data_IF_983621491665
#
_entry.id   IF_983621491665
#
_cell.length_a   1.000
_cell.length_b   1.000
_cell.length_c   1.000
_cell.angle_alpha   90.00
_cell.angle_beta   90.00
_cell.angle_gamma   90.00
#
_symmetry.space_group_name_H-M   'P 1'
#
loop_
_entity.id
_entity.type
_entity.pdbx_description
1 polymer ?
#
# COMPACT_ATOMS: atom_id res chain seq x y z
N UNK A 1 -37.58 -12.03 24.31
CA UNK A 1 -36.88 -12.91 23.99
C UNK A 1 -37.29 -14.22 24.25
N UNK A 2 -37.69 -14.83 23.82
CA UNK A 2 -37.76 -16.60 24.67
C UNK A 2 -36.43 -17.17 24.66
N UNK A 3 -36.55 -18.17 25.64
CA UNK A 3 -35.67 -18.36 26.50
C UNK A 3 -34.08 -19.06 25.14
N UNK A 4 -34.72 -19.66 24.45
CA UNK A 4 -33.79 -20.52 23.32
C UNK A 4 -33.11 -19.13 22.76
N UNK A 5 -33.85 -17.70 22.93
CA UNK A 5 -32.90 -17.15 22.07
C UNK A 5 -31.72 -16.21 22.92
N UNK A 6 -32.42 -16.20 23.98
CA UNK A 6 -31.29 -16.00 25.04
C UNK A 6 -29.88 -16.74 24.96
N UNK A 7 -30.68 -18.14 24.99
CA UNK A 7 -28.89 -18.74 25.12
C UNK A 7 -28.49 -18.52 24.02
N UNK A 8 -29.08 -18.73 22.83
CA UNK A 8 -28.09 -18.68 21.58
C UNK A 8 -27.35 -17.50 21.63
N UNK A 9 -28.03 -15.79 22.25
CA UNK A 9 -27.18 -14.75 22.46
C UNK A 9 -25.88 -15.06 23.36
N UNK A 10 -26.24 -15.41 23.98
CA UNK A 10 -25.03 -15.39 25.34
C UNK A 10 -23.98 -16.67 24.46
N UNK A 11 -24.11 -17.66 23.97
CA UNK A 11 -23.06 -18.63 23.38
C UNK A 11 -22.52 -17.83 22.00
N UNK A 12 -23.61 -16.59 21.30
CA UNK A 12 -22.83 -15.92 20.51
C UNK A 12 -21.95 -14.45 20.96
N UNK A 13 -22.18 -14.36 22.04
CA UNK A 13 -20.82 -13.32 22.44
C UNK A 13 -20.15 -14.14 23.35
N UNK A 14 -20.19 -15.25 23.96
CA UNK A 14 -18.69 -15.85 24.48
C UNK A 14 -18.02 -16.62 22.76
N UNK A 15 -18.10 -17.26 22.10
CA UNK A 15 -17.92 -16.78 20.60
C UNK A 15 -17.27 -16.02 20.10
N UNK A 16 -17.92 -14.72 20.19
CA UNK A 16 -17.32 -13.64 19.81
C UNK A 16 -15.59 -13.02 20.35
N UNK A 17 -16.05 -13.43 22.03
CA UNK A 17 -14.78 -13.48 22.91
C UNK A 17 -13.51 -14.44 22.99
N UNK A 18 -13.77 -15.23 22.25
CA UNK A 18 -13.06 -16.48 21.72
C UNK A 18 -12.64 -16.38 20.16
N UNK A 19 -12.98 -15.07 19.71
CA UNK A 19 -12.76 -15.10 17.99
C UNK A 19 -13.23 -15.67 17.31
N UNK A 20 -14.23 -16.61 17.47
CA UNK A 20 -15.05 -17.44 16.46
C UNK A 20 -16.54 -16.56 16.19
N UNK A 21 -15.92 -15.81 15.24
CA UNK A 21 -16.85 -14.75 14.93
C UNK A 21 -17.75 -15.28 13.94
N UNK A 22 -17.53 -16.45 12.90
CA UNK A 22 -18.02 -16.73 12.08
C UNK A 22 -19.10 -17.66 13.01
N UNK A 23 -18.83 -18.34 14.09
CA UNK A 23 -20.07 -19.00 14.76
C UNK A 23 -21.05 -18.55 15.60
N UNK A 24 -20.48 -17.07 16.06
CA UNK A 24 -21.39 -16.06 16.62
C UNK A 24 -22.64 -15.83 15.62
N UNK A 25 -22.13 -15.20 14.57
CA UNK A 25 -22.94 -14.90 13.46
C UNK A 25 -24.03 -15.97 12.73
N UNK A 26 -24.10 -17.19 13.31
CA UNK A 26 -24.47 -18.39 13.15
C UNK A 26 -25.66 -18.44 14.42
N UNK A 27 -25.39 -18.28 15.64
CA UNK A 27 -26.48 -17.78 16.96
C UNK A 27 -27.34 -16.38 16.81
N UNK A 28 -26.37 -15.40 16.20
CA UNK A 28 -26.60 -14.18 16.09
C UNK A 28 -28.07 -14.21 15.44
N UNK A 29 -27.49 -14.78 14.12
CA UNK A 29 -29.13 -14.64 12.91
C UNK A 29 -30.42 -15.35 13.64
N UNK A 30 -30.41 -16.63 14.07
CA UNK A 30 -31.00 -17.65 14.70
C UNK A 30 -32.11 -16.70 15.42
N UNK A 31 -31.11 -16.11 16.68
CA UNK A 31 -31.57 -15.24 17.79
C UNK A 31 -32.81 -14.15 17.13
N UNK A 32 -32.27 -13.33 15.52
CA UNK A 32 -32.65 -12.85 14.85
C UNK A 32 -34.01 -13.08 14.44
N UNK A 33 -34.04 -14.17 14.23
CA UNK A 33 -35.23 -14.94 13.55
C UNK A 33 -36.65 -15.28 13.97
N UNK A 34 -35.86 -15.03 15.31
CA UNK A 34 -37.43 -15.29 16.71
C UNK A 34 -37.95 -13.76 16.67
N UNK A 35 -36.78 -12.73 16.71
CA UNK A 35 -36.75 -11.41 17.18
C UNK A 35 -36.07 -10.30 16.11
N UNK A 36 -36.82 -9.89 14.90
CA UNK A 36 -36.12 -9.67 13.74
C UNK A 36 -35.73 -7.93 13.93
N UNK A 37 -36.71 -7.30 14.78
CA UNK A 37 -36.89 -5.63 14.77
C UNK A 37 -35.59 -5.16 16.62
N UNK A 38 -35.05 -6.24 17.01
CA UNK A 38 -34.35 -5.91 18.12
C UNK A 38 -32.67 -5.30 17.44
N UNK A 39 -32.69 -4.00 18.29
CA UNK A 39 -31.49 -3.19 17.75
C UNK A 39 -30.15 -3.99 18.25
N UNK A 40 -29.90 -4.40 19.55
CA UNK A 40 -29.42 -5.51 20.32
C UNK A 40 -28.60 -6.66 19.51
N UNK A 41 -29.39 -7.63 18.78
CA UNK A 41 -29.57 -8.58 17.74
C UNK A 41 -28.01 -7.69 16.44
N UNK A 42 -28.85 -6.63 16.10
CA UNK A 42 -28.31 -6.23 15.01
C UNK A 42 -26.92 -5.89 15.43
N UNK A 43 -26.65 -4.97 16.12
CA UNK A 43 -25.14 -4.54 16.86
C UNK A 43 -24.54 -5.75 17.14
N UNK A 44 -24.45 -6.69 17.87
CA UNK A 44 -23.90 -8.20 17.89
C UNK A 44 -23.33 -8.86 16.58
N UNK A 45 -24.57 -9.63 16.00
CA UNK A 45 -24.25 -9.29 14.32
C UNK A 45 -23.69 -8.81 13.63
N UNK A 46 -23.18 -7.11 13.44
CA UNK A 46 -22.98 -6.61 13.16
C UNK A 46 -21.04 -6.55 13.56
N UNK A 47 -20.74 -6.39 14.69
CA UNK A 47 -19.85 -6.80 15.59
C UNK A 47 -18.89 -8.21 14.71
N UNK A 48 -20.15 -9.24 14.79
CA UNK A 48 -19.20 -10.57 14.10
C UNK A 48 -18.80 -10.37 12.67
N UNK A 49 -19.79 -9.75 11.96
CA UNK A 49 -19.40 -9.41 10.53
C UNK A 49 -18.06 -8.63 10.17
N UNK A 50 -17.72 -7.21 11.27
CA UNK A 50 -16.79 -6.45 10.93
C UNK A 50 -15.28 -7.58 11.64
N UNK A 51 -15.47 -8.65 12.63
CA UNK A 51 -14.05 -9.11 12.75
C UNK A 51 -13.70 -10.47 11.67
N UNK A 52 -14.95 -10.48 11.03
CA UNK A 52 -14.94 -11.26 9.37
C UNK A 52 -15.16 -10.63 7.93
N UNK A 53 -14.50 -9.20 8.42
CA UNK A 53 -14.06 -7.89 7.33
C UNK A 53 -15.63 -8.13 6.06
N UNK A 54 -16.35 -8.42 6.62
CA UNK A 54 -17.55 -8.75 6.19
C UNK A 54 -18.42 -7.33 6.21
N UNK A 55 -17.37 -6.07 5.73
CA UNK A 55 -18.04 -4.24 6.14
C UNK A 55 -18.95 -4.31 5.33
N UNK A 56 -19.76 -4.89 4.17
CA UNK A 56 -20.82 -4.03 3.41
C UNK A 56 -22.21 -4.70 4.43
N UNK A 57 -22.14 -5.87 4.82
CA UNK A 57 -23.20 -6.57 5.43
C UNK A 57 -23.04 -5.89 7.02
N UNK A 58 -21.94 -5.84 7.47
CA UNK A 58 -22.02 -5.44 8.90
C UNK A 58 -22.32 -3.76 8.74
N UNK A 59 -22.31 -2.86 8.28
CA UNK A 59 -22.97 -1.62 7.59
C UNK A 59 -24.17 -2.12 7.44
N UNK A 60 -24.40 -2.83 6.90
CA UNK A 60 -26.42 -3.32 6.76
C UNK A 60 -27.05 -3.13 8.18
N UNK A 61 -26.42 -4.31 8.99
CA UNK A 61 -26.40 -4.60 10.19
C UNK A 61 -26.83 -3.60 11.26
N UNK A 62 -25.62 -2.95 11.15
CA UNK A 62 -25.73 -1.47 12.28
C UNK A 62 -26.80 -0.72 11.81
N UNK A 63 -27.04 -0.58 10.33
CA UNK A 63 -28.31 0.68 10.22
C UNK A 63 -29.00 0.05 10.52
N UNK A 64 -29.95 -1.42 10.55
CA UNK A 64 -30.80 -1.60 11.27
C UNK A 64 -31.10 -1.74 12.48
N UNK A 65 -30.05 -1.92 13.63
CA UNK A 65 -30.09 -1.96 14.41
C UNK A 65 -29.91 -0.02 15.20
N UNK A 66 -29.89 1.19 13.96
CA UNK A 66 -29.72 2.61 14.32
C UNK A 66 -31.35 2.69 13.83
N UNK A 67 -31.92 2.23 12.90
CA UNK A 67 -33.25 2.35 12.52
C UNK A 67 -34.16 2.38 13.94
N UNK A 68 -33.71 1.50 14.65
CA UNK A 68 -34.34 0.97 15.75
C UNK A 68 -34.40 1.69 17.27
N UNK A 69 -33.19 1.84 17.44
CA UNK A 69 -32.74 2.60 18.30
C UNK A 69 -31.59 3.28 17.94
N UNK A 70 -31.53 5.05 17.05
CA UNK A 70 -30.81 5.85 17.09
C UNK A 70 -29.55 5.96 17.86
N UNK A 71 -29.49 5.98 19.10
CA UNK A 71 -28.85 6.33 20.22
C UNK A 71 -27.90 5.54 20.85
N UNK A 72 -28.15 3.96 20.08
CA UNK A 72 -26.80 3.18 20.11
C UNK A 72 -25.79 3.43 19.99
N UNK A 73 -25.10 3.90 20.83
CA UNK A 73 -23.78 4.47 20.64
C UNK A 73 -22.41 2.71 20.43
N UNK A 74 -22.88 1.69 20.50
CA UNK A 74 -22.47 0.43 19.96
C UNK A 74 -22.43 0.26 18.24
N UNK A 75 -23.84 0.77 18.14
CA UNK A 75 -24.02 0.08 16.67
C UNK A 75 -23.43 1.41 15.99
N UNK A 76 -23.71 2.85 16.36
CA UNK A 76 -22.49 4.20 15.75
C UNK A 76 -21.16 3.09 15.47
N UNK A 77 -20.57 2.66 16.77
CA UNK A 77 -18.80 2.83 16.68
C UNK A 77 -18.95 1.22 15.50
N UNK A 78 -19.71 -0.01 15.15
CA UNK A 78 -19.70 -0.87 14.36
C UNK A 78 -19.83 0.07 13.16
N UNK A 79 -20.84 0.88 12.77
CA UNK A 79 -21.50 1.35 11.71
C UNK A 79 -20.16 2.06 11.35
N UNK A 80 -19.39 3.06 12.20
CA UNK A 80 -17.88 3.32 11.39
C UNK A 80 -16.62 2.64 11.14
N UNK A 81 -16.76 1.85 11.96
CA UNK A 81 -15.45 0.43 11.71
C UNK A 81 -16.43 -0.24 10.45
N UNK A 82 -17.30 -0.05 10.02
CA UNK A 82 -17.93 -1.25 8.76
C UNK A 82 -17.38 0.01 7.30
N UNK A 83 -18.21 1.45 7.54
CA UNK A 83 -17.70 2.21 6.80
C UNK A 83 -16.37 2.45 6.74
N UNK A 84 -15.29 2.70 7.69
CA UNK A 84 -13.57 2.24 7.14
C UNK A 84 -12.96 1.27 7.05
N UNK A 85 -13.88 0.18 7.08
CA UNK A 85 -13.84 -0.85 6.28
C UNK A 85 -13.91 -1.05 4.53
N UNK A 86 -14.84 -0.10 4.58
CA UNK A 86 -15.25 0.21 2.88
C UNK A 86 -14.56 1.61 2.67
N UNK A 87 -13.67 2.05 3.45
CA UNK A 87 -13.17 3.07 2.42
C UNK A 87 -13.80 4.70 2.45
N UNK A 88 -15.35 4.55 3.40
CA UNK A 88 -16.25 5.52 3.11
C UNK A 88 -15.31 6.43 4.49
N UNK A 89 -13.80 6.66 4.60
CA UNK A 89 -13.44 7.34 5.82
C UNK A 89 -14.42 8.70 5.86
N UNK A 90 -15.07 9.30 5.37
CA UNK A 90 -15.51 11.10 5.50
C UNK A 90 -16.56 10.76 6.45
N UNK A 91 -17.38 9.41 5.79
CA UNK A 91 -19.12 8.94 6.24
C UNK A 91 -18.64 8.15 7.97
N UNK A 92 -17.72 7.68 7.64
CA UNK A 92 -17.32 6.58 9.27
C UNK A 92 -16.93 8.16 10.22
N UNK A 93 -16.12 8.92 9.87
CA UNK A 93 -15.79 10.15 10.59
C UNK A 93 -16.84 10.89 11.10
N UNK A 94 -17.95 10.99 10.17
CA UNK A 94 -19.28 11.51 10.75
C UNK A 94 -19.97 10.91 11.76
N UNK A 95 -20.11 9.47 11.65
CA UNK A 95 -20.78 8.54 12.37
C UNK A 95 -20.03 8.12 14.13
N UNK A 96 -18.59 8.39 13.51
CA UNK A 96 -17.97 8.41 14.62
C UNK A 96 -17.78 9.59 16.09
N UNK A 97 -18.25 10.33 15.16
CA UNK A 97 -18.12 11.52 16.03
C UNK A 97 -19.90 11.89 16.88
N UNK A 98 -20.80 11.48 15.67
CA UNK A 98 -21.90 11.18 16.33
C UNK A 98 -22.10 10.15 17.55
N UNK A 99 -21.79 9.45 17.54
CA UNK A 99 -20.98 8.31 19.05
C UNK A 99 -20.52 8.95 19.76
N UNK A 100 -19.12 9.98 19.36
CA UNK A 100 -18.82 10.89 20.77
C UNK A 100 -19.59 11.69 21.21
N UNK A 101 -20.39 12.68 20.40
CA UNK A 101 -21.29 13.26 21.06
C UNK A 101 -22.63 12.59 22.17
N UNK A 102 -22.70 11.48 22.14
CA UNK A 102 -23.59 10.44 22.87
C UNK A 102 -22.72 9.94 24.15
N UNK A 103 -21.66 9.80 23.86
CA UNK A 103 -20.57 9.29 24.90
C UNK A 103 -19.10 9.77 24.76
N UNK A 104 -19.07 10.90 24.85
CA UNK A 104 -18.26 11.96 24.85
C UNK A 104 -16.93 11.68 25.60
N UNK A 105 -17.02 10.50 27.11
CA UNK A 105 -15.77 10.10 28.00
C UNK A 105 -15.36 8.72 27.19
N UNK A 106 -16.14 7.97 25.94
CA UNK A 106 -15.96 6.69 25.62
C UNK A 106 -13.96 6.83 24.60
N UNK A 107 -12.87 5.75 25.55
CA UNK A 107 -11.49 6.08 24.67
C UNK A 107 -11.63 5.33 24.08
N UNK A 108 -12.45 4.44 23.79
CA UNK A 108 -12.61 3.70 22.65
C UNK A 108 -12.96 4.26 20.97
N UNK A 109 -14.22 5.11 21.30
CA UNK A 109 -14.35 6.19 20.20
C UNK A 109 -13.05 7.19 20.03
N UNK A 110 -12.87 7.85 21.09
CA UNK A 110 -11.77 8.51 20.87
C UNK A 110 -10.55 7.83 19.64
N UNK A 111 -10.53 6.69 19.88
CA UNK A 111 -9.08 5.53 19.53
C UNK A 111 -9.72 5.38 18.39
N UNK A 112 -11.62 4.74 18.06
CA UNK A 112 -11.47 4.99 16.94
C UNK A 112 -11.81 6.17 15.60
N UNK A 113 -11.59 7.55 16.33
CA UNK A 113 -11.94 8.37 15.59
C UNK A 113 -10.35 8.82 15.02
N UNK A 114 -9.50 8.47 15.70
CA UNK A 114 -8.31 8.47 15.27
C UNK A 114 -7.59 7.78 14.58
N UNK A 115 -7.91 6.51 14.16
CA UNK A 115 -7.60 5.56 13.42
C UNK A 115 -8.19 6.44 11.89
N UNK A 116 -9.47 6.70 12.17
CA UNK A 116 -10.08 6.76 10.60
C UNK A 116 -9.51 8.67 10.19
N UNK A 117 -9.20 9.08 11.35
CA UNK A 117 -8.20 10.52 10.50
C UNK A 117 -6.80 9.87 10.13
N UNK A 118 -6.34 9.22 10.96
CA UNK A 118 -4.94 8.83 10.51
C UNK A 118 -5.15 8.17 8.87
N UNK A 119 -6.39 7.21 8.67
CA UNK A 119 -6.71 6.50 7.42
C UNK A 119 -6.78 7.95 6.43
N UNK A 120 -7.59 8.85 7.19
CA UNK A 120 -7.61 10.02 6.19
C UNK A 120 -6.71 10.86 5.68
N UNK A 121 -5.23 10.26 6.16
CA UNK A 121 -4.11 11.34 6.12
C UNK A 121 -3.96 12.41 7.12
N UNK A 122 -4.46 12.25 8.17
CA UNK A 122 -4.32 14.28 9.25
C UNK A 122 -4.21 13.64 10.51
N UNK A 123 -2.76 13.06 10.91
CA UNK A 123 -1.90 12.19 11.43
C UNK A 123 -2.37 13.76 12.81
N UNK A 124 -2.22 14.61 12.26
CA UNK A 124 -2.03 15.85 13.86
C UNK A 124 -3.80 16.16 14.19
N UNK A 125 -4.64 15.84 13.82
CA UNK A 125 -5.86 16.08 14.64
C UNK A 125 -5.93 14.20 15.02
N UNK A 126 -5.55 12.97 14.24
CA UNK A 126 -4.99 11.92 14.80
C UNK A 126 -5.04 11.94 16.10
N UNK A 127 -3.37 12.29 16.27
CA UNK A 127 -2.49 12.33 17.83
C UNK A 127 -3.75 13.12 18.95
N UNK A 128 -4.55 14.44 18.42
CA UNK A 128 -5.46 14.91 19.52
C UNK A 128 -5.94 14.04 19.47
N UNK A 129 -6.44 13.47 19.09
CA UNK A 129 -8.07 12.23 19.46
C UNK A 129 -7.30 11.74 20.05
N UNK A 130 -6.44 10.61 20.03
CA UNK A 130 -5.22 9.65 20.94
C UNK A 130 -4.88 10.30 22.01
N UNK A 131 -4.87 11.70 22.09
CA UNK A 131 -4.33 12.43 23.50
C UNK A 131 -5.24 12.57 24.76
N UNK A 132 -6.62 12.35 23.80
CA UNK A 132 -8.13 12.17 24.78
C UNK A 132 -8.54 10.56 25.00
N UNK A 133 -7.98 9.80 24.15
CA UNK A 133 -8.42 8.70 24.37
C UNK A 133 -7.18 7.91 25.45
N UNK A 134 -6.10 8.11 25.29
CA UNK A 134 -5.09 8.00 26.75
C UNK A 134 -5.18 8.87 27.70
N UNK A 135 -5.94 10.16 27.79
CA UNK A 135 -6.18 10.64 29.20
C UNK A 135 -7.29 9.89 30.01
N UNK A 136 -8.31 9.15 29.03
CA UNK A 136 -9.22 8.14 29.84
C UNK A 136 -8.65 6.63 29.89
N UNK A 137 -7.97 6.36 29.10
CA UNK A 137 -7.43 5.03 28.64
C UNK A 137 -5.76 4.82 29.01
N UNK A 138 -5.03 5.28 30.21
CA UNK A 138 -3.08 5.40 30.27
C UNK A 138 -2.63 4.69 29.89
N UNK A 139 -3.27 3.36 29.96
CA UNK A 139 -2.58 1.71 29.75
C UNK A 139 -3.09 0.89 28.94
N UNK A 140 -3.83 1.59 27.70
CA UNK A 140 -4.38 1.06 26.59
C UNK A 140 -3.11 0.99 25.97
N UNK A 141 -3.15 -0.02 24.95
CA UNK A 141 -1.54 -0.44 24.19
C UNK A 141 -1.78 -0.10 23.07
N UNK A 142 -3.02 0.04 22.85
CA UNK A 142 -3.52 0.24 21.42
C UNK A 142 -3.61 1.79 21.35
N UNK A 143 -3.78 2.61 22.39
CA UNK A 143 -3.53 4.51 22.34
C UNK A 143 -2.42 4.09 22.11
N UNK A 144 -1.20 3.90 23.11
CA UNK A 144 0.28 4.27 22.64
C UNK A 144 0.69 3.89 21.20
N UNK A 145 0.20 2.78 20.53
CA UNK A 145 0.37 2.27 19.09
C UNK A 145 0.09 3.19 18.24
N UNK A 146 -1.17 3.69 18.42
CA UNK A 146 -1.77 4.56 17.28
C UNK A 146 -1.23 6.05 17.60
N UNK A 147 -0.62 6.61 18.74
CA UNK A 147 -0.21 8.02 18.56
C UNK A 147 1.43 7.20 17.91
N UNK A 148 2.04 6.28 18.25
CA UNK A 148 3.03 5.94 17.36
C UNK A 148 3.07 6.20 15.92
N UNK A 149 1.83 5.30 15.37
CA UNK A 149 1.63 5.55 14.15
C UNK A 149 1.24 6.95 13.97
N UNK A 150 0.99 7.53 14.54
CA UNK A 150 0.33 9.46 13.73
C UNK A 150 1.58 9.92 14.18
N UNK A 151 2.52 9.84 15.18
CA UNK A 151 3.98 10.67 15.31
C UNK A 151 4.68 10.27 14.16
N UNK A 152 4.88 9.04 13.36
CA UNK A 152 5.35 8.64 12.76
C UNK A 152 5.13 9.25 11.31
N UNK A 153 3.47 9.15 11.11
CA UNK A 153 3.62 9.67 9.61
C UNK A 153 3.92 11.66 9.95
N UNK A 154 3.75 12.01 10.85
CA UNK A 154 4.16 13.71 11.12
C UNK A 154 5.93 13.78 11.28
N UNK A 155 6.77 12.81 11.28
CA UNK A 155 8.04 12.55 10.86
C UNK A 155 8.83 12.96 12.30
N UNK A 156 7.92 12.80 13.43
CA UNK A 156 8.33 13.20 14.58
C UNK A 156 9.05 12.03 15.17
N UNK A 157 10.21 11.01 14.71
CA UNK A 157 10.55 9.49 15.28
C UNK A 157 11.22 9.46 16.62
N UNK A 158 11.75 10.38 16.58
CA UNK A 158 12.25 10.17 18.64
C UNK A 158 10.97 10.16 19.34
N UNK A 159 9.80 11.04 18.95
CA UNK A 159 8.59 10.59 20.10
C UNK A 159 8.23 9.67 19.45
N UNK A 160 7.71 8.86 18.38
CA UNK A 160 7.12 7.74 17.62
C UNK A 160 7.96 6.71 18.71
N UNK A 161 9.37 6.30 18.59
CA UNK A 161 9.75 5.14 19.21
C UNK A 161 9.71 5.23 20.59
N UNK A 162 9.48 6.39 21.60
CA UNK A 162 9.03 6.15 22.74
C UNK A 162 7.44 5.71 22.75
N UNK A 163 6.65 6.32 21.80
CA UNK A 163 5.33 5.65 22.07
C UNK A 163 5.24 4.63 21.26
N UNK A 164 6.05 3.87 20.68
CA UNK A 164 6.22 1.87 20.36
C UNK A 164 6.84 1.20 21.59
N UNK A 165 7.75 2.06 22.36
CA UNK A 165 8.41 1.42 23.54
C UNK A 165 7.50 1.66 24.68
N UNK A 166 6.13 2.56 24.91
CA UNK A 166 5.40 2.59 25.77
C UNK A 166 4.40 1.38 25.14
N UNK A 167 4.04 1.39 23.96
CA UNK A 167 2.97 0.32 23.70
C UNK A 167 3.31 -0.98 24.00
N UNK A 168 4.66 -1.42 23.46
CA UNK A 168 5.12 -2.78 23.93
C UNK A 168 5.69 -3.10 25.21
N UNK A 169 5.63 -2.20 25.84
CA UNK A 169 5.50 -2.52 27.71
C UNK A 169 4.84 -2.83 28.12
N UNK A 170 3.34 -2.27 27.57
CA UNK A 170 2.11 -2.25 28.16
C UNK A 170 1.22 -3.83 27.22
N UNK A 171 1.82 -3.57 26.10
CA UNK A 171 1.42 -5.52 25.49
C UNK A 171 2.57 -5.65 24.20
N UNK A 172 3.43 -6.79 25.25
CA UNK A 172 4.95 -7.06 24.01
C UNK A 172 4.37 -7.79 23.07
N UNK A 173 3.09 -8.33 22.39
CA UNK A 173 2.45 -8.89 21.86
C UNK A 173 1.68 -8.18 20.46
N UNK A 174 1.55 -7.03 20.87
CA UNK A 174 0.87 -5.93 19.96
C UNK A 174 2.14 -6.05 18.55
N UNK A 175 0.69 -6.25 17.70
CA UNK A 175 1.12 -6.78 16.26
C UNK A 175 1.50 -5.12 15.53
N UNK A 176 1.04 -3.89 15.97
CA UNK A 176 0.45 -3.03 15.21
C UNK A 176 2.15 -1.98 15.69
N UNK A 177 2.38 -2.03 17.06
CA UNK A 177 3.60 -1.88 17.89
C UNK A 177 4.84 -2.09 16.79
N UNK A 178 4.58 -3.41 16.58
CA UNK A 178 5.96 -4.36 16.13
C UNK A 178 6.19 -3.68 14.47
N UNK A 179 4.95 -3.49 13.95
CA UNK A 179 4.99 -2.93 12.90
C UNK A 179 5.69 -1.54 12.51
N UNK A 180 4.97 -0.76 13.23
CA UNK A 180 5.82 0.72 13.52
C UNK A 180 7.16 0.91 14.04
N UNK A 181 7.61 -0.11 15.01
CA UNK A 181 8.81 -0.35 14.98
C UNK A 181 9.39 -0.69 13.98
N UNK A 182 9.38 -1.65 12.77
CA UNK A 182 9.79 -2.05 11.57
C UNK A 182 9.81 -0.79 10.75
N UNK A 183 8.89 0.00 10.82
CA UNK A 183 8.86 1.41 9.89
C UNK A 183 10.14 2.14 10.26
N UNK A 184 10.08 2.68 11.96
CA UNK A 184 10.96 3.40 12.64
C UNK A 184 12.73 3.14 11.74
N UNK A 185 12.71 1.63 12.26
CA UNK A 185 14.53 0.86 12.17
C UNK A 185 14.51 1.31 10.61
N UNK A 186 13.73 0.96 9.53
CA UNK A 186 13.86 1.35 7.80
C UNK A 186 14.32 2.72 7.56
N UNK A 187 13.75 3.44 8.25
CA UNK A 187 13.98 5.13 8.14
C UNK A 187 15.16 5.45 8.70
N UNK A 188 15.67 4.85 9.53
CA UNK A 188 16.69 5.22 10.46
C UNK A 188 18.09 4.16 9.69
N UNK A 189 17.65 3.80 8.66
CA UNK A 189 18.70 2.59 7.77
C UNK A 189 18.74 1.17 8.70
N UNK A 190 18.11 0.99 9.46
CA UNK A 190 18.19 0.07 10.55
C UNK A 190 17.49 -1.45 9.49
N UNK A 191 17.82 -1.51 8.50
CA UNK A 191 17.32 -2.69 8.31
C UNK A 191 17.43 -4.24 8.82
N UNK A 192 18.19 -4.91 9.26
CA UNK A 192 18.52 -6.24 10.15
C UNK A 192 17.48 -5.69 11.10
N UNK A 193 16.93 -4.67 12.39
CA UNK A 193 16.36 -4.37 13.44
C UNK A 193 14.52 -4.47 12.69
N UNK A 194 14.84 -3.30 11.39
CA UNK A 194 13.49 -3.87 10.60
C UNK A 194 13.03 -5.17 10.32
N UNK A 195 13.76 -5.99 9.55
CA UNK A 195 13.27 -7.35 9.08
C UNK A 195 12.84 -8.44 10.99
N UNK A 196 13.57 -7.66 11.55
CA UNK A 196 13.28 -8.99 12.95
C UNK A 196 11.73 -8.12 13.97
N UNK A 197 11.53 -6.92 13.42
CA UNK A 197 9.97 -6.26 13.68
C UNK A 197 8.87 -6.28 13.24
N UNK A 198 9.41 -6.63 11.81
CA UNK A 198 8.30 -7.04 10.54
C UNK A 198 8.18 -8.57 10.95
N UNK A 199 9.05 -9.54 11.32
CA UNK A 199 8.92 -11.09 11.46
C UNK A 199 8.25 -10.92 12.46
N UNK A 200 8.46 -10.44 13.73
CA UNK A 200 7.59 -10.67 15.15
C UNK A 200 6.16 -9.99 14.75
N UNK A 201 5.69 -9.07 14.23
CA UNK A 201 4.55 -8.71 13.60
C UNK A 201 3.74 -9.78 12.61
N UNK A 202 4.35 -10.43 11.47
CA UNK A 202 3.73 -11.48 11.37
C UNK A 202 4.08 -13.12 11.57
N UNK A 203 4.69 -12.88 12.86
CA UNK A 203 4.56 -14.71 13.59
C UNK A 203 3.13 -14.55 14.34
N UNK A 204 2.42 -13.15 14.89
CA UNK A 204 1.78 -12.79 15.50
C UNK A 204 0.46 -12.73 14.96
N UNK A 205 0.46 -11.91 14.00
CA UNK A 205 -0.58 -11.96 12.93
C UNK A 205 -0.08 -12.33 11.41
N UNK A 206 0.01 -13.55 11.07
CA UNK A 206 0.47 -13.98 9.35
C UNK A 206 -0.46 -13.01 8.62
N UNK A 207 -1.86 -12.81 8.82
CA UNK A 207 -2.38 -11.99 7.67
C UNK A 207 -2.12 -10.38 7.58
N UNK A 208 -1.23 -9.54 8.58
CA UNK A 208 -1.17 -8.28 8.49
C UNK A 208 -0.19 -8.07 7.41
N UNK A 209 -0.98 -7.79 6.43
CA UNK A 209 -0.48 -6.82 5.09
C UNK A 209 0.59 -5.43 4.97
N UNK A 210 0.78 -4.92 6.21
CA UNK A 210 1.46 -3.72 6.36
C UNK A 210 2.76 -4.61 6.92
N UNK A 211 2.65 -5.26 7.98
CA UNK A 211 4.01 -6.05 7.81
C UNK A 211 4.70 -6.79 7.13
N UNK A 212 4.14 -7.15 6.23
CA UNK A 212 4.12 -8.55 4.79
C UNK A 212 4.91 -7.44 4.18
N UNK A 213 4.45 -6.03 3.79
CA UNK A 213 5.13 -5.33 2.87
C UNK A 213 6.40 -4.83 3.82
N UNK A 214 6.26 -4.46 4.79
CA UNK A 214 7.72 -3.73 5.73
C UNK A 214 8.76 -4.85 5.65
N UNK A 215 7.90 -6.30 5.75
CA UNK A 215 9.34 -7.10 5.59
C UNK A 215 10.04 -7.37 4.21
N UNK A 216 9.09 -6.91 3.54
CA UNK A 216 9.76 -6.87 2.09
C UNK A 216 10.33 -6.11 1.80
N UNK A 217 10.05 -4.78 1.90
CA UNK A 217 11.23 -3.44 2.18
C UNK A 217 12.27 -3.32 2.62
N UNK A 218 12.24 -4.25 4.18
CA UNK A 218 13.51 -4.64 4.66
C UNK A 218 14.14 -5.20 4.40
N UNK A 219 13.70 -6.39 3.37
CA UNK A 219 14.68 -7.48 2.92
C UNK A 219 15.49 -6.87 1.46
N UNK A 220 14.75 -6.20 0.91
CA UNK A 220 15.08 -5.68 -0.59
C UNK A 220 16.46 -3.95 0.56
N UNK A 221 16.28 -3.79 1.36
CA UNK A 221 17.28 -2.50 1.69
C UNK A 221 18.47 -3.69 2.43
N UNK A 222 19.02 -4.81 2.73
CA UNK A 222 19.81 -5.60 2.70
C UNK A 222 20.87 -5.23 1.71
N UNK A 223 20.53 -5.27 0.35
CA UNK A 223 21.28 -4.53 -1.06
C UNK A 223 21.32 -2.57 -0.41
N UNK A 224 22.89 -2.54 -0.40
CA UNK A 224 22.96 -0.90 -0.35
C UNK A 224 22.53 -0.06 -1.27
N UNK A 225 22.49 -0.40 -2.71
CA UNK A 225 22.15 0.33 -3.73
C UNK A 225 20.53 0.42 -3.20
N UNK A 226 19.49 0.00 -3.33
CA UNK A 226 17.94 -0.24 -2.67
C UNK A 226 18.33 0.46 -1.45
N UNK A 227 19.26 0.50 -0.30
CA UNK A 227 19.05 1.34 0.84
C UNK A 227 18.96 2.84 0.62
N UNK A 228 20.60 2.91 -0.02
CA UNK A 228 20.40 4.40 -0.57
C UNK A 228 19.16 4.52 -1.35
N UNK A 229 18.39 4.09 -2.22
CA UNK A 229 17.30 4.41 -2.83
C UNK A 229 16.20 5.08 -1.80
N UNK A 230 16.12 4.12 -0.68
CA UNK A 230 14.80 4.05 0.31
C UNK A 230 15.37 5.40 0.73
N UNK A 231 16.64 6.02 1.29
CA UNK A 231 17.15 7.30 2.15
C UNK A 231 16.28 8.12 1.25
N UNK A 232 17.05 8.18 -0.24
CA UNK A 232 16.74 9.35 -0.47
C UNK A 232 14.88 9.43 -0.85
N UNK A 233 14.70 8.14 -1.26
CA UNK A 233 13.06 8.45 -1.28
C UNK A 233 12.15 9.17 -0.09
N UNK A 234 12.89 8.58 1.29
CA UNK A 234 12.48 9.40 2.62
C UNK A 234 12.68 10.74 2.62
N UNK A 235 13.48 11.04 2.23
CA UNK A 235 14.67 12.32 2.28
C UNK A 235 13.54 13.13 1.52
N UNK A 236 13.22 13.09 -0.14
CA UNK A 236 12.68 13.59 -0.69
C UNK A 236 11.09 13.64 -0.61
N UNK A 237 10.55 13.03 0.44
CA UNK A 237 9.22 12.85 0.73
C UNK A 237 9.23 13.81 1.85
N UNK A 238 10.04 14.08 2.75
CA UNK A 238 10.21 15.81 3.54
C UNK A 238 10.16 16.78 3.31
N UNK A 239 10.43 16.73 1.69
CA UNK A 239 11.03 17.98 1.47
C UNK A 239 9.26 18.65 1.13
N UNK A 240 9.08 20.26 0.98
CA UNK A 240 7.82 20.89 1.05
C UNK A 240 7.66 20.64 -0.92
N UNK A 241 6.01 20.15 -1.17
CA UNK A 241 5.73 19.60 -2.61
C UNK A 241 6.60 20.63 -3.93
N UNK A 242 6.78 21.99 -4.00
CA UNK A 242 7.30 22.85 -4.74
C UNK A 242 9.07 22.29 -4.69
N UNK A 243 9.85 22.50 -3.64
CA UNK A 243 10.96 21.76 -4.04
C UNK A 243 11.11 20.16 -4.36
N UNK A 244 10.49 19.35 -4.24
CA UNK A 244 10.29 18.25 -4.88
C UNK A 244 10.65 18.51 -6.63
N UNK A 245 9.13 18.90 -6.79
CA UNK A 245 9.46 19.12 -8.48
C UNK A 245 10.64 19.96 -8.66
N UNK A 246 11.56 20.49 -8.32
CA UNK A 246 12.82 21.18 -8.35
C UNK A 246 13.89 19.84 -8.51
N UNK A 247 14.12 19.23 -7.40
CA UNK A 247 14.94 18.34 -6.92
C UNK A 247 14.37 17.42 -8.52
N UNK A 248 13.33 16.62 -8.97
CA UNK A 248 13.13 16.27 -9.79
C UNK A 248 13.48 16.59 -11.04
N UNK A 249 13.98 17.67 -11.79
CA UNK A 249 13.92 18.60 -12.79
C UNK A 249 15.24 18.48 -12.69
N UNK A 250 16.18 18.26 -11.56
CA UNK A 250 17.66 18.60 -11.83
C UNK A 250 17.98 17.42 -12.77
N UNK A 251 17.90 16.33 -13.17
CA UNK A 251 18.13 15.58 -14.21
C UNK A 251 18.28 16.09 -15.71
N UNK A 252 16.79 16.65 -15.93
CA UNK A 252 16.57 17.19 -17.36
C UNK A 252 17.19 18.48 -17.37
N UNK A 253 17.39 19.45 -16.36
CA UNK A 253 17.79 20.66 -16.24
C UNK A 253 19.44 20.33 -16.75
N UNK A 254 20.21 19.35 -15.93
CA UNK A 254 21.56 18.60 -16.02
C UNK A 254 21.41 18.96 -17.54
N UNK A 255 20.94 17.52 -18.13
CA UNK A 255 21.37 17.10 -19.67
C UNK A 255 21.01 18.32 -20.71
N UNK A 256 20.52 19.54 -20.11
CA UNK A 256 20.07 20.57 -20.96
C UNK A 256 21.31 21.42 -21.21
N UNK A 257 21.29 21.61 -20.45
CA UNK A 257 23.03 22.66 -19.54
C UNK A 257 24.02 21.79 -20.66
N UNK A 258 24.54 20.50 -20.51
CA UNK A 258 25.29 19.87 -20.94
C UNK A 258 25.37 19.89 -23.06
N UNK A 259 24.32 19.91 -23.28
CA UNK A 259 23.94 20.41 -24.78
C UNK A 259 25.21 21.19 -25.00
N UNK A 260 25.27 22.13 -25.42
CA UNK A 260 25.99 23.04 -25.56
C UNK A 260 28.07 22.41 -25.56
N UNK A 261 28.17 21.60 -25.14
CA UNK A 261 29.30 20.61 -24.69
C UNK A 261 29.26 19.34 -25.47
N UNK A 262 28.34 19.10 -26.67
CA UNK A 262 28.21 17.85 -27.26
C UNK A 262 29.54 17.90 -28.25
N UNK A 263 29.92 16.63 -27.82
CA UNK A 263 31.12 15.95 -28.83
C UNK A 263 32.35 16.37 -27.72
N UNK A 264 32.37 16.58 -26.67
CA UNK A 264 32.96 16.51 -25.28
C UNK A 264 33.39 15.29 -24.43
N UNK A 265 33.81 14.55 -24.30
CA UNK A 265 33.88 13.08 -24.18
C UNK A 265 33.82 13.31 -22.17
N UNK A 266 33.75 13.79 -21.62
CA UNK A 266 33.34 14.21 -20.54
C UNK A 266 32.09 14.82 -20.34
N UNK A 267 30.88 15.63 -21.20
CA UNK A 267 29.97 16.02 -21.00
C UNK A 267 29.05 14.62 -21.57
N UNK A 268 29.19 13.70 -22.50
CA UNK A 268 28.95 13.15 -23.06
C UNK A 268 28.45 11.79 -21.99
N UNK A 269 30.10 11.55 -20.92
CA UNK A 269 30.08 10.51 -19.91
C UNK A 269 29.12 10.76 -18.90
N UNK A 270 28.97 12.12 -18.49
CA UNK A 270 28.32 12.51 -17.40
C UNK A 270 26.40 12.64 -17.94
N UNK A 271 26.73 12.79 -19.27
CA UNK A 271 25.28 12.88 -19.35
C UNK A 271 24.70 11.05 -19.31
N UNK A 272 25.39 10.31 -19.61
CA UNK A 272 25.47 9.13 -19.71
C UNK A 272 24.83 8.55 -17.97
N UNK A 273 26.20 8.97 -17.17
CA UNK A 273 25.84 8.39 -15.90
C UNK A 273 24.54 9.42 -15.30
N UNK A 274 24.66 10.36 -15.55
CA UNK A 274 23.02 10.69 -14.92
C UNK A 274 21.50 9.88 -15.68
N UNK A 275 21.70 9.86 -17.24
CA UNK A 275 20.57 9.00 -17.56
C UNK A 275 21.16 7.53 -16.87
N UNK A 276 21.89 6.68 -16.74
CA UNK A 276 22.02 5.59 -16.32
C UNK A 276 21.41 5.21 -14.79
N UNK A 277 21.89 6.59 -13.88
CA UNK A 277 21.00 6.67 -12.65
C UNK A 277 19.52 7.14 -12.49
N UNK A 278 19.27 7.79 -13.54
CA UNK A 278 17.33 7.78 -13.69
C UNK A 278 16.96 6.47 -14.29
N UNK A 279 17.66 5.81 -14.69
CA UNK A 279 16.78 4.45 -15.33
C UNK A 279 17.30 3.27 -14.28
N UNK A 280 18.49 3.11 -13.64
CA UNK A 280 19.09 2.74 -12.23
C UNK A 280 17.76 2.77 -11.46
N UNK A 281 17.44 3.97 -11.03
CA UNK A 281 16.48 4.42 -9.76
C UNK A 281 15.06 3.52 -10.02
N UNK A 282 14.72 3.48 -11.36
CA UNK A 282 13.42 3.10 -11.98
C UNK A 282 13.47 1.71 -11.92
N UNK A 283 14.73 0.94 -12.29
CA UNK A 283 14.82 -0.11 -12.56
C UNK A 283 15.08 -1.14 -11.31
N UNK A 284 15.69 -0.12 -10.38
CA UNK A 284 15.70 -1.09 -9.17
C UNK A 284 14.60 -1.59 -8.45
N UNK A 285 13.70 -1.49 -8.20
CA UNK A 285 12.56 -1.95 -7.43
C UNK A 285 12.20 -2.96 -8.19
N UNK A 286 11.69 -3.32 -9.45
CA UNK A 286 11.63 -4.56 -10.15
C UNK A 286 12.66 -5.32 -10.39
N UNK A 287 14.08 -5.16 -10.21
CA UNK A 287 14.99 -5.95 -9.96
C UNK A 287 15.29 -6.59 -8.74
N UNK A 288 14.85 -5.78 -7.65
CA UNK A 288 14.67 -6.11 -6.18
C UNK A 288 13.45 -7.70 -5.81
N UNK A 289 12.23 -7.16 -6.50
CA UNK A 289 11.01 -7.93 -6.48
C UNK A 289 11.40 -9.26 -7.83
N UNK A 290 12.23 -9.12 -8.79
CA UNK A 290 12.96 -10.34 -9.43
C UNK A 290 13.73 -10.69 -7.99
N UNK A 291 14.87 -10.33 -7.78
CA UNK A 291 15.53 -11.15 -6.26
C UNK A 291 14.82 -11.76 -5.44
N UNK A 292 13.66 -11.02 -5.10
CA UNK A 292 12.80 -11.68 -3.59
C UNK A 292 12.30 -12.78 -4.70
N UNK A 293 11.60 -12.96 -5.75
CA UNK A 293 10.69 -13.96 -6.50
C UNK A 293 11.49 -15.11 -6.81
N UNK A 294 13.08 -14.92 -6.80
CA UNK A 294 14.05 -16.29 -7.16
C UNK A 294 14.18 -15.86 -5.75
N UNK A 295 13.92 -16.16 -4.69
CA UNK A 295 14.20 -16.36 -4.07
C UNK A 295 13.35 -16.99 -2.66
N UNK A 296 14.18 -17.61 -1.55
CA UNK A 296 13.16 -18.29 -0.85
C UNK A 296 11.95 -16.98 -0.03
N UNK A 297 11.69 -16.18 -0.35
CA UNK A 297 10.99 -15.01 0.65
C UNK A 297 10.19 -14.77 -0.77
N UNK A 298 9.55 -15.57 -1.95
CA UNK A 298 8.28 -15.21 -2.97
C UNK A 298 7.36 -14.82 -2.39
N UNK A 299 7.16 -15.18 -1.36
CA UNK A 299 5.61 -15.25 -0.84
C UNK A 299 5.37 -14.30 -0.17
N UNK A 300 6.57 -13.27 0.24
CA UNK A 300 6.20 -11.82 0.56
C UNK A 300 5.88 -11.05 -0.61
N UNK A 301 5.66 -11.28 -1.89
CA UNK A 301 5.39 -10.56 -2.74
C UNK A 301 4.16 -10.84 -3.23
N UNK A 302 2.93 -9.80 -3.03
CA UNK A 302 1.52 -9.52 -3.76
C UNK A 302 1.31 -10.20 -4.98
N UNK A 303 0.21 -10.90 -5.16
CA UNK A 303 -0.28 -10.81 -6.49
C UNK A 303 0.12 -9.92 -7.75
N UNK A 304 -0.41 -8.48 -7.50
CA UNK A 304 -0.06 -7.61 -8.33
C UNK A 304 1.58 -7.33 -8.49
N UNK A 305 2.70 -7.10 -7.84
CA UNK A 305 3.97 -6.92 -7.29
C UNK A 305 4.71 -8.54 -8.18
N UNK A 306 4.15 -9.52 -8.21
CA UNK A 306 4.44 -10.79 -9.09
C UNK A 306 4.22 -10.74 -10.49
N UNK A 307 3.00 -10.18 -11.03
CA UNK A 307 2.47 -10.07 -12.41
C UNK A 307 3.61 -8.33 -13.01
N UNK A 308 3.68 -7.88 -12.06
CA UNK A 308 4.38 -6.76 -12.50
C UNK A 308 5.69 -7.05 -13.08
N UNK A 309 6.01 -7.73 -11.52
CA UNK A 309 7.62 -8.96 -12.08
C UNK A 309 7.74 -9.49 -13.16
N UNK A 310 7.03 -10.48 -13.18
CA UNK A 310 6.98 -11.12 -14.79
C UNK A 310 6.73 -10.42 -15.78
N UNK A 311 5.80 -9.27 -15.65
CA UNK A 311 5.85 -8.00 -16.87
C UNK A 311 6.77 -7.60 -17.08
N UNK A 312 7.85 -6.89 -16.04
CA UNK A 312 9.33 -6.27 -16.27
C UNK A 312 10.28 -7.69 -16.97
N UNK A 313 10.18 -9.04 -16.21
CA UNK A 313 11.41 -9.90 -17.08
C UNK A 313 11.09 -10.10 -18.59
N UNK A 314 9.86 -10.07 -18.78
CA UNK A 314 9.04 -10.27 -20.25
C UNK A 314 9.54 -8.97 -21.26
N UNK A 315 9.26 -7.95 -20.91
CA UNK A 315 9.88 -7.06 -21.39
C UNK A 315 10.99 -6.83 -21.36
N UNK A 316 11.39 -7.03 -20.62
CA UNK A 316 13.37 -6.34 -20.34
C UNK A 316 14.23 -6.95 -21.01
N UNK A 317 13.39 -8.87 -21.37
CA UNK A 317 14.45 -9.79 -22.20
C UNK A 317 14.29 -9.44 -23.34
N UNK A 318 13.34 -9.84 -23.92
CA UNK A 318 12.80 -8.92 -25.23
C UNK A 318 13.00 -7.44 -26.11
N UNK A 319 13.75 -6.13 -24.70
CA UNK A 319 14.18 -5.48 -25.27
C UNK A 319 15.57 -5.91 -25.56
N UNK A 320 16.40 -6.69 -24.65
CA UNK A 320 17.63 -7.24 -24.64
C UNK A 320 18.30 -7.87 -26.01
N UNK A 321 17.29 -8.88 -25.77
CA UNK A 321 17.11 -9.53 -27.32
C UNK A 321 17.23 -8.38 -28.76
N UNK A 322 16.31 -7.54 -28.63
CA UNK A 322 16.34 -6.80 -29.88
C UNK A 322 17.57 -5.90 -30.09
N UNK A 323 17.80 -5.63 -28.63
CA UNK A 323 19.77 -4.89 -28.99
C UNK A 323 20.40 -5.70 -29.70
N UNK A 324 20.42 -7.31 -29.23
CA UNK A 324 21.52 -7.97 -29.38
C UNK A 324 21.66 -8.00 -31.45
N UNK A 325 20.18 -8.39 -31.37
CA UNK A 325 19.59 -8.79 -33.18
C UNK A 325 20.17 -7.09 -33.85
N UNK A 326 20.10 -6.17 -32.88
CA UNK A 326 20.03 -4.77 -33.93
C UNK A 326 21.47 -4.52 -33.81
N UNK A 327 22.37 -5.03 -33.06
CA UNK A 327 24.06 -4.96 -33.10
C UNK A 327 24.84 -5.75 -34.38
N UNK A 328 24.26 -7.04 -34.19
CA UNK A 328 25.00 -7.99 -34.98
C UNK A 328 24.22 -7.82 -37.01
N UNK A 329 23.36 -7.63 -37.18
CA UNK A 329 22.74 -7.11 -38.49
C UNK A 329 21.52 -6.65 -38.85
N UNK A 330 20.90 -5.97 -37.60
CA UNK A 330 19.64 -5.11 -38.00
C UNK A 330 19.62 -4.12 -38.10
N UNK A 331 18.40 -3.70 -38.57
CA UNK A 331 17.66 -1.98 -39.34
C UNK A 331 18.19 -1.15 -37.91
N UNK A 332 18.55 0.31 -37.91
CA UNK A 332 18.27 1.06 -37.06
C UNK A 332 16.65 1.18 -36.13
N UNK A 333 15.75 0.73 -37.33
CA UNK A 333 14.54 0.76 -36.05
C UNK A 333 14.20 -0.01 -34.98
N UNK A 334 15.33 -1.33 -34.78
CA UNK A 334 15.64 -2.05 -34.09
C UNK A 334 15.65 -1.87 -32.39
N UNK A 335 16.93 -0.77 -32.74
CA UNK A 335 17.07 0.22 -31.41
C UNK A 335 16.41 0.60 -31.06
N UNK A 336 15.36 1.62 -31.50
CA UNK A 336 14.47 2.26 -31.22
C UNK A 336 12.71 1.53 -30.68
N UNK A 337 13.07 0.07 -31.17
CA UNK A 337 12.06 -1.15 -30.92
C UNK A 337 12.59 -1.34 -29.91
N UNK A 338 14.07 -1.76 -29.16
CA UNK A 338 14.07 -1.91 -27.94
C UNK A 338 14.36 -0.99 -26.97
N UNK A 339 14.67 0.22 -26.83
CA UNK A 339 14.06 1.41 -26.28
C UNK A 339 12.45 1.24 -25.83
N UNK A 340 11.28 0.71 -26.81
CA UNK A 340 10.62 0.94 -26.56
C UNK A 340 9.59 -0.02 -25.17
N UNK A 341 10.61 -1.22 -25.92
CA UNK A 341 10.09 -2.07 -24.71
C UNK A 341 10.87 -2.13 -23.47
N UNK A 342 12.25 -1.27 -23.28
CA UNK A 342 12.64 -1.21 -22.34
C UNK A 342 11.45 -0.10 -21.45
N UNK A 343 10.97 0.51 -22.08
CA UNK A 343 10.21 1.74 -21.19
C UNK A 343 8.93 1.09 -20.91
N UNK A 344 8.25 -0.03 -21.71
CA UNK A 344 7.50 -0.72 -21.06
C UNK A 344 7.56 -1.62 -19.94
N UNK A 345 8.90 -2.34 -20.13
CA UNK A 345 9.93 -3.19 -18.70
C UNK A 345 9.22 -2.50 -17.55
N UNK A 346 9.79 -0.74 -17.48
CA UNK A 346 9.95 -0.21 -16.68
C UNK A 346 8.43 0.66 -15.93
N UNK A 347 7.50 0.96 -17.01
CA UNK A 347 6.08 0.87 -16.66
C UNK A 347 5.01 -0.26 -15.94
N UNK A 348 5.57 -1.74 -16.31
CA UNK A 348 4.84 -2.78 -15.98
C UNK A 348 5.58 -3.22 -14.79
N UNK A 349 6.72 -3.08 -14.47
CA UNK A 349 7.66 -3.30 -13.28
C UNK A 349 7.19 -2.38 -12.13
N UNK A 350 6.56 -1.08 -12.09
CA UNK A 350 5.65 -0.55 -11.43
C UNK A 350 4.42 -0.69 -11.50
N UNK A 351 3.88 -1.00 -11.93
CA UNK A 351 2.15 -0.95 -12.42
C UNK A 351 1.13 -1.89 -10.71
N UNK A 352 2.19 -2.01 -9.96
CA UNK A 352 1.81 -2.52 -8.83
C UNK A 352 1.75 -1.22 -7.87
N UNK A 353 2.66 -0.36 -7.63
CA UNK A 353 2.08 0.69 -6.88
C UNK A 353 1.09 1.41 -7.63
N UNK A 354 0.77 1.21 -8.79
CA UNK A 354 -0.80 2.30 -9.04
C UNK A 354 -2.21 2.20 -7.89
N UNK A 355 -2.62 3.31 -8.03
CA UNK A 355 -4.02 2.89 -7.56
C UNK A 355 -4.77 1.35 -7.87
N UNK A 356 -5.38 0.64 -7.41
CA UNK A 356 -6.59 -0.32 -7.24
C UNK A 356 -7.20 -0.66 -8.06
N UNK A 357 -7.86 0.63 -8.33
CA UNK A 357 -8.45 0.74 -9.36
C UNK A 357 -8.27 1.06 -10.71
N UNK A 358 -6.99 1.82 -10.92
CA UNK A 358 -6.44 1.73 -12.24
C UNK A 358 -5.55 0.99 -12.52
N UNK A 359 -5.61 -0.71 -11.66
CA UNK A 359 -4.32 -1.19 -12.41
C UNK A 359 -4.86 -2.16 -13.42
N UNK A 360 -5.62 -1.93 -13.81
CA UNK A 360 -6.29 -2.53 -15.66
C UNK A 360 -5.87 -1.76 -16.53
N UNK A 361 -5.78 -0.29 -16.04
CA UNK A 361 -4.75 0.39 -17.25
C UNK A 361 -3.35 -0.12 -18.12
N UNK A 362 -2.84 0.18 -16.99
CA UNK A 362 -0.91 -0.28 -17.70
C UNK A 362 -1.10 -1.75 -17.78
N UNK A 363 -2.02 -3.08 -17.55
CA UNK A 363 -1.78 -4.09 -17.73
C UNK A 363 -2.61 -4.49 -19.43
N UNK A 364 -3.74 -3.82 -19.64
CA UNK A 364 -3.92 -3.99 -20.59
C UNK A 364 -2.99 -3.27 -22.08
N UNK A 365 -2.93 -2.42 -21.30
CA UNK A 365 -1.51 -1.30 -22.17
C UNK A 365 -0.60 -2.32 -22.55
N UNK A 366 -0.04 -3.15 -21.52
CA UNK A 366 1.21 -3.87 -21.50
C UNK A 366 0.31 -5.22 -22.51
N UNK A 367 -0.52 -5.66 -22.67
CA UNK A 367 -1.00 -6.67 -23.84
C UNK A 367 -0.82 -6.08 -24.99
N UNK A 368 -1.80 -5.20 -25.09
CA UNK A 368 -1.36 -4.54 -26.45
C UNK A 368 -0.25 -3.69 -27.62
N UNK A 369 0.73 -3.53 -26.06
CA UNK A 369 2.35 -3.07 -26.48
C UNK A 369 3.04 -4.77 -26.96
N UNK A 370 2.54 -5.69 -26.05
CA UNK A 370 3.13 -7.23 -26.75
C UNK A 370 3.02 -7.48 -27.97
N UNK A 371 2.03 -7.88 -28.31
CA UNK A 371 1.46 -8.02 -29.29
C UNK A 371 1.84 -6.82 -30.82
N UNK A 372 1.96 -5.21 -30.40
CA UNK A 372 2.55 -4.34 -31.19
C UNK A 372 4.03 -4.69 -31.57
N UNK A 373 4.60 -4.79 -30.21
CA UNK A 373 6.12 -5.10 -30.60
C UNK A 373 6.56 -6.87 -31.19
N UNK A 374 5.71 -7.76 -31.25
CA UNK A 374 6.06 -8.77 -32.27
C UNK A 374 5.45 -8.55 -33.80
N UNK A 375 4.54 -7.70 -34.10
CA UNK A 375 4.09 -6.95 -35.39
C UNK A 375 5.14 -6.00 -35.80
N UNK A 376 5.86 -5.24 -35.09
CA UNK A 376 6.85 -4.18 -35.03
C UNK A 376 8.14 -4.97 -35.59
N UNK A 377 8.57 -6.02 -34.65
CA UNK A 377 9.90 -6.81 -34.78
C UNK A 377 9.71 -7.31 -36.30
N UNK A 378 8.60 -8.45 -36.52
CA UNK A 378 8.40 -9.54 -37.86
C UNK A 378 8.83 -8.46 -39.37
N UNK A 379 7.95 -7.01 -39.23
CA UNK A 379 7.63 -5.76 -39.99
C UNK A 379 8.97 -5.56 -40.33
N UNK A 380 10.12 -5.01 -39.27
CA UNK A 380 11.67 -4.51 -39.37
C UNK A 380 12.27 -5.61 -39.76
N UNK A 381 12.43 -7.04 -39.18
CA UNK A 381 12.83 -7.65 -40.16
C UNK A 381 12.49 -8.13 -41.83
N UNK A 382 12.07 -8.58 -41.65
CA UNK A 382 11.02 -8.44 -43.39
C UNK A 382 11.17 -6.66 -44.00
N UNK A 383 11.55 -5.86 -43.93
CA UNK A 383 11.86 -4.59 -44.15
C UNK A 383 10.53 -3.86 -45.11
N UNK A 384 9.54 -3.94 -44.43
CA UNK A 384 8.41 -3.36 -44.28
C UNK A 384 7.88 -1.78 -44.21
N UNK A 385 7.14 -1.27 -44.90
CA UNK A 385 7.42 0.26 -44.89
C UNK A 385 6.54 0.81 -43.93
N UNK A 386 5.60 0.14 -43.00
CA UNK A 386 5.17 0.18 -42.33
C UNK A 386 5.55 0.03 -40.60
N UNK A 387 6.72 -0.65 -41.01
CA UNK A 387 7.55 -0.89 -40.07
C UNK A 387 7.83 0.28 -38.78
N UNK A 388 8.33 1.52 -39.74
CA UNK A 388 8.16 2.48 -38.99
C UNK A 388 7.13 3.26 -37.74
N UNK A 389 6.09 2.95 -37.94
CA UNK A 389 4.70 3.84 -37.68
C UNK A 389 4.60 2.63 -36.19
N UNK A 390 4.35 1.09 -36.66
CA UNK A 390 4.47 0.26 -35.79
C UNK A 390 5.60 0.10 -34.13
N UNK A 391 6.37 0.58 -34.29
CA UNK A 391 8.02 1.25 -33.74
C UNK A 391 7.37 1.89 -33.08
N UNK A 392 7.14 2.88 -33.74
CA UNK A 392 6.62 4.23 -32.87
C UNK A 392 5.45 4.73 -32.04
N UNK A 393 4.59 3.30 -32.85
CA UNK A 393 3.36 3.15 -31.32
C UNK A 393 3.90 2.82 -30.25
N UNK A 394 4.45 1.49 -30.45
CA UNK A 394 5.29 0.86 -28.79
C UNK A 394 6.19 2.17 -28.55
N UNK A 395 7.25 2.70 -29.01
CA UNK A 395 8.08 3.73 -27.87
C UNK A 395 7.01 4.91 -27.92
N UNK A 396 6.29 5.32 -28.02
CA UNK A 396 5.29 6.35 -27.51
C UNK A 396 4.26 5.85 -26.48
N UNK A 397 3.19 4.47 -26.69
CA UNK A 397 3.01 3.98 -25.57
C UNK A 397 3.58 3.56 -24.23
N UNK A 398 4.89 3.17 -24.49
CA UNK A 398 5.66 2.83 -23.46
C UNK A 398 5.93 4.26 -22.84
N UNK A 399 6.58 5.86 -23.59
CA UNK A 399 6.36 7.00 -22.96
C UNK A 399 4.89 6.78 -22.10
N UNK A 400 4.03 6.89 -22.65
CA UNK A 400 2.43 7.57 -21.60
C UNK A 400 2.31 6.25 -20.87
N UNK A 401 2.70 5.01 -21.13
CA UNK A 401 3.11 4.24 -19.64
C UNK A 401 3.44 4.36 -18.43
N UNK A 402 4.73 4.58 -18.94
CA UNK A 402 5.80 5.08 -17.47
C UNK A 402 5.30 6.27 -17.20
N UNK A 403 4.87 7.49 -17.54
CA UNK A 403 4.29 8.57 -17.09
C UNK A 403 2.63 8.26 -16.84
N UNK A 404 2.02 7.45 -16.85
CA UNK A 404 1.06 6.91 -16.12
C UNK A 404 1.60 5.97 -14.98
N UNK A 405 2.26 5.51 -14.57
CA UNK A 405 2.36 4.86 -13.52
C UNK A 405 3.57 5.63 -12.52
N UNK A 406 3.70 6.47 -12.85
CA UNK A 406 4.41 7.66 -12.22
C UNK A 406 3.50 8.61 -11.63
N UNK A 407 2.34 8.75 -12.15
CA UNK A 407 1.58 9.85 -11.64
C UNK A 407 0.00 9.59 -11.31
N UNK A 408 -0.28 7.96 -11.36
CA UNK A 408 -1.68 7.46 -11.31
C UNK A 408 -1.34 6.53 -9.58
#
# INVERSE_FOLDING_TARGET
>A
MDETSAVAVRRGQALLELGRAKEAEGHFRTALAASPGDPELHTLLAQSLLRQQRYGEARDASRAALTADPEDVTAHSALAGALAGLKLLPEALEVVRRALELAPLSAGLHLQEGYVLLAQDRPAEALESVGRARALAPEDADCAALRAAALYELHRLDEADAAVAEALRLDPQHVDAHRIQGLLALRRGGGESAIRAHRTALRLDPTDSGAREGLSVALKSRNPLYGALLRYGSWLSSLPTGTRWLVLLVPFVLTRLLRPFDGQTWAEVLIVVVVALVVLSWALEPLMNCVLLLGRERHLLSRPARLATYGFLGFASASIATVVVGMTAGPPRLMTLALGLGLWAMATGSAHTVRADLRKVPAIGAAVAALLAVVAFAATVAGAESAGLVVSLVLLGGIAATWFTVFA
#
